data_IF_814719478653
#
_entry.id   IF_814719478653
#
_cell.length_a   1.000
_cell.length_b   1.000
_cell.length_c   1.000
_cell.angle_alpha   90.00
_cell.angle_beta   90.00
_cell.angle_gamma   90.00
#
_symmetry.space_group_name_H-M   'P 1'
#
loop_
_entity.id
_entity.type
_entity.pdbx_description
1 polymer ?
#
# COMPACT_ATOMS: atom_id res chain seq x y z
N UNK A 1 10.29 14.20 2.32
CA UNK A 1 10.26 12.64 1.45
C UNK A 1 8.91 13.06 0.70
N UNK A 2 8.96 12.96 -0.27
CA UNK A 2 7.83 12.90 -1.42
C UNK A 2 6.84 11.47 -1.21
N UNK A 3 5.96 11.73 -0.82
CA UNK A 3 4.97 10.43 -0.69
C UNK A 3 4.31 10.33 -1.71
N UNK A 4 3.93 8.71 -2.11
CA UNK A 4 3.03 8.47 -2.97
C UNK A 4 1.98 8.05 -2.32
N UNK A 5 0.59 7.72 -3.33
CA UNK A 5 -0.29 7.25 -2.75
C UNK A 5 -0.19 6.25 -1.36
N UNK A 6 0.90 5.00 -2.14
CA UNK A 6 1.23 3.59 -1.26
C UNK A 6 2.49 3.76 -0.87
N UNK A 7 2.76 3.21 0.44
CA UNK A 7 4.09 3.58 0.67
C UNK A 7 4.24 2.11 1.52
N UNK A 8 4.87 1.71 1.88
CA UNK A 8 6.03 0.66 2.49
C UNK A 8 7.24 0.93 3.35
N UNK A 9 6.85 1.48 4.91
CA UNK A 9 8.04 1.69 5.33
C UNK A 9 8.81 0.60 6.13
N UNK A 10 10.07 0.54 5.92
CA UNK A 10 11.37 -0.12 6.32
C UNK A 10 11.87 0.47 7.48
N UNK A 11 12.09 -0.43 8.92
CA UNK A 11 13.15 0.22 9.51
C UNK A 11 12.26 0.13 10.98
N UNK A 12 13.02 0.74 11.64
CA UNK A 12 12.48 1.09 13.16
C UNK A 12 13.28 2.08 13.88
N UNK A 13 14.58 2.89 13.32
CA UNK A 13 14.27 4.40 13.78
C UNK A 13 14.97 5.37 12.55
N UNK A 14 15.53 4.42 11.36
CA UNK A 14 15.77 5.06 10.28
C UNK A 14 14.91 4.66 9.42
N UNK A 15 13.60 4.86 8.85
CA UNK A 15 12.53 4.48 8.29
C UNK A 15 13.03 4.63 7.05
N UNK A 16 13.04 3.80 5.94
CA UNK A 16 13.08 4.15 4.62
C UNK A 16 11.61 3.41 3.84
N UNK A 17 11.44 4.21 2.72
CA UNK A 17 10.17 4.44 2.29
C UNK A 17 10.69 3.60 0.97
N UNK A 18 9.75 3.04 0.38
CA UNK A 18 9.39 2.22 -0.50
C UNK A 18 7.37 2.53 -1.00
N UNK A 19 8.32 2.82 -2.36
CA UNK A 19 6.52 3.14 -3.08
C UNK A 19 6.10 2.00 -4.09
N UNK A 20 4.70 1.90 -3.52
CA UNK A 20 4.03 0.66 -3.81
C UNK A 20 3.17 0.88 -4.85
N UNK A 21 2.23 2.29 -4.50
CA UNK A 21 1.58 2.64 -5.97
C UNK A 21 1.44 3.87 -5.71
N UNK A 22 0.56 4.58 -6.88
CA UNK A 22 0.04 6.38 -6.51
C UNK A 22 0.86 7.50 -6.93
N UNK A 23 0.72 8.36 -7.53
CA UNK A 23 0.93 10.23 -7.61
C UNK A 23 1.36 10.49 -6.07
N UNK A 24 2.75 10.98 -6.76
CA UNK A 24 3.33 12.28 -5.36
C UNK A 24 2.24 13.30 -4.86
N UNK A 25 1.31 13.14 -3.30
CA UNK A 25 1.05 13.70 -3.12
C UNK A 25 -0.67 13.55 -3.35
N UNK A 26 -0.69 12.47 -3.49
CA UNK A 26 -2.34 11.71 -3.60
C UNK A 26 -2.51 10.90 -2.23
N UNK A 27 -3.43 11.36 -1.66
CA UNK A 27 -3.73 9.75 -0.52
C UNK A 27 -4.55 8.87 -1.21
N UNK A 28 -5.02 7.65 -0.52
CA UNK A 28 -5.77 6.87 -0.49
C UNK A 28 -5.75 6.58 0.71
N UNK A 29 -6.98 6.03 0.69
CA UNK A 29 -7.96 5.72 2.56
C UNK A 29 -8.02 4.34 2.59
N UNK A 30 -8.20 4.46 3.87
CA UNK A 30 -8.37 2.95 4.35
C UNK A 30 -7.35 1.80 4.14
N UNK A 31 -6.07 1.67 4.19
CA UNK A 31 -5.04 0.42 4.24
C UNK A 31 -5.61 -0.75 5.06
N UNK A 32 -5.50 -1.73 4.45
CA UNK A 32 -5.84 -3.22 5.46
C UNK A 32 -4.69 -3.99 4.83
N UNK A 33 -4.08 -4.90 5.29
CA UNK A 33 -3.70 -5.79 5.85
C UNK A 33 -4.00 -7.37 5.84
N UNK A 34 -4.21 -8.28 4.78
CA UNK A 34 -5.23 -9.30 4.81
C UNK A 34 -4.05 -10.52 3.84
N UNK A 35 -4.08 -11.65 3.85
CA UNK A 35 -3.86 -12.66 3.02
C UNK A 35 -4.99 -12.90 2.36
N UNK A 36 -4.94 -12.33 1.36
CA UNK A 36 -6.33 -12.66 0.27
C UNK A 36 -6.08 -13.71 -1.09
N UNK A 37 -4.92 -13.99 -1.58
CA UNK A 37 -4.69 -14.93 -2.64
C UNK A 37 -4.41 -16.54 -1.06
N UNK A 38 -4.25 -16.66 -0.24
CA UNK A 38 -3.88 -17.79 0.67
C UNK A 38 -2.77 -18.29 0.68
N UNK A 39 -1.30 -17.55 -0.04
CA UNK A 39 -0.38 -17.81 0.27
C UNK A 39 0.43 -17.80 1.48
N UNK A 40 0.27 -17.33 2.33
CA UNK A 40 0.64 -16.82 3.59
C UNK A 40 0.97 -15.79 4.07
N UNK A 41 1.16 -14.96 3.00
CA UNK A 41 1.96 -13.54 3.32
C UNK A 41 0.42 -12.37 3.46
N UNK A 42 0.87 -11.40 3.68
CA UNK A 42 0.19 -10.10 3.66
C UNK A 42 0.16 -9.43 2.57
N UNK A 43 -0.80 -9.34 2.32
CA UNK A 43 -1.29 -8.37 0.47
C UNK A 43 -1.48 -6.68 1.41
N UNK A 44 -1.74 -5.89 -0.02
CA UNK A 44 -2.24 -4.22 0.48
C UNK A 44 -3.37 -4.37 0.02
N UNK A 45 -4.49 -3.90 0.86
CA UNK A 45 -5.73 -3.60 -0.15
C UNK A 45 -5.95 -2.23 0.86
N UNK A 46 -6.61 -1.18 -0.30
CA UNK A 46 -7.00 0.07 -0.07
C UNK A 46 -8.23 0.69 -1.12
N UNK A 47 -8.75 2.18 -0.24
CA UNK A 47 -9.63 2.51 -1.33
C UNK A 47 -9.26 3.93 -2.02
N UNK A 48 -9.53 4.38 -3.17
CA UNK A 48 -9.61 5.93 -3.33
C UNK A 48 -10.39 6.47 -2.95
N UNK A 49 -10.32 7.63 -2.82
CA UNK A 49 -11.78 8.46 -2.45
C UNK A 49 -12.16 9.45 -3.31
N UNK A 50 -11.38 10.20 -4.15
CA UNK A 50 -11.18 11.10 -4.80
C UNK A 50 -11.79 10.88 -6.28
N UNK A 51 -11.28 9.87 -7.31
CA UNK A 51 -11.76 9.30 -8.37
C UNK A 51 -12.94 7.98 -8.64
N UNK A 52 -13.33 8.36 -7.39
CA UNK A 52 -13.67 6.69 -7.58
C UNK A 52 -13.23 5.43 -7.88
N UNK A 53 -11.53 5.35 -7.83
CA UNK A 53 -11.42 4.61 -8.47
C UNK A 53 -11.03 2.93 -7.81
N UNK A 54 -12.45 2.75 -6.76
CA UNK A 54 -12.90 2.01 -6.23
C UNK A 54 -12.02 0.99 -4.88
N UNK A 55 -11.54 -0.57 -4.62
CA UNK A 55 -11.06 -0.95 -4.16
C UNK A 55 -10.00 -1.63 -4.67
N UNK A 56 -8.58 -1.04 -4.21
CA UNK A 56 -7.34 -1.55 -5.27
C UNK A 56 -6.60 -2.85 -4.52
N UNK A 57 -6.18 -4.05 -4.47
CA UNK A 57 -5.57 -4.83 -4.38
C UNK A 57 -4.53 -4.97 -4.80
N UNK A 58 -2.96 -4.85 -3.94
CA UNK A 58 -1.45 -5.09 -4.44
C UNK A 58 -0.88 -6.48 -3.62
N UNK A 59 -0.95 -7.37 -4.29
CA UNK A 59 -0.21 -8.69 -4.40
C UNK A 59 1.52 -8.39 -3.24
N UNK A 60 1.90 -9.12 -2.65
CA UNK A 60 3.07 -8.76 -1.71
C UNK A 60 3.27 -10.13 -2.43
N UNK A 61 4.50 -10.53 -3.19
CA UNK A 61 4.85 -11.41 -4.31
C UNK A 61 6.11 -12.39 -3.10
N UNK A 62 6.47 -12.17 -1.68
CA UNK A 62 7.07 -13.12 -1.14
C UNK A 62 6.08 -14.45 -0.93
N UNK A 63 7.01 -15.23 -0.32
CA UNK A 63 6.97 -16.52 0.17
C UNK A 63 7.40 -16.98 1.08
#
# INVERSE_FOLDING_TARGET
YKLHGVMWLEGSADWRAHTISGIEGVKYDMVKLLDLDGDGDLDVLTCEEQANLGVIWYENPAR
#
